data_IF_723627662352
#
_entry.id   IF_723627662352
#
_cell.length_a   1.000
_cell.length_b   1.000
_cell.length_c   1.000
_cell.angle_alpha   90.00
_cell.angle_beta   90.00
_cell.angle_gamma   90.00
#
_symmetry.space_group_name_H-M   'P 1'
#
loop_
_entity.id
_entity.type
_entity.pdbx_description
1 polymer ?
#
# COMPACT_ATOMS: atom_id res chain seq x y z
N UNK A 1 -32.84 39.83 -20.75
CA UNK A 1 -31.93 38.54 -20.89
C UNK A 1 -32.25 37.63 -19.29
N UNK A 2 -32.34 36.33 -19.72
CA UNK A 2 -32.38 35.64 -18.65
C UNK A 2 -31.40 34.47 -18.48
N UNK A 3 -30.63 34.23 -17.56
CA UNK A 3 -29.04 33.93 -17.28
C UNK A 3 -29.66 32.30 -16.97
N UNK A 4 -29.10 31.34 -18.25
CA UNK A 4 -28.94 30.14 -18.35
C UNK A 4 -27.89 29.66 -16.76
N UNK A 5 -28.61 28.53 -15.83
CA UNK A 5 -27.75 28.21 -15.05
C UNK A 5 -26.73 26.84 -15.69
N UNK A 6 -25.50 27.17 -15.71
CA UNK A 6 -24.80 26.47 -16.16
C UNK A 6 -24.77 25.13 -14.97
N UNK A 7 -25.57 24.16 -15.62
CA UNK A 7 -25.23 22.73 -15.04
C UNK A 7 -23.92 22.10 -14.61
N UNK A 8 -22.85 22.43 -13.91
CA UNK A 8 -21.80 21.86 -14.01
C UNK A 8 -21.99 20.60 -13.47
N UNK A 9 -21.34 18.80 -13.46
CA UNK A 9 -21.69 18.07 -13.52
C UNK A 9 -20.87 17.95 -12.37
N UNK A 10 -21.39 17.84 -11.57
CA UNK A 10 -20.57 17.64 -10.09
C UNK A 10 -19.79 16.80 -10.25
N UNK A 11 -18.68 16.46 -10.74
CA UNK A 11 -17.49 15.49 -10.81
C UNK A 11 -17.21 14.29 -9.32
N UNK A 12 -18.50 13.59 -9.57
CA UNK A 12 -17.81 12.43 -8.06
C UNK A 12 -16.08 12.05 -8.81
N UNK A 13 -15.46 12.02 -7.93
CA UNK A 13 -14.09 11.59 -7.88
C UNK A 13 -14.34 10.15 -8.22
N UNK A 14 -13.71 9.55 -9.32
CA UNK A 14 -13.62 8.02 -9.51
C UNK A 14 -13.41 7.67 -8.31
N UNK A 15 -13.85 6.37 -7.98
CA UNK A 15 -13.76 5.50 -6.22
C UNK A 15 -12.68 5.37 -6.31
N UNK A 16 -11.66 4.29 -6.95
CA UNK A 16 -10.39 4.59 -7.07
C UNK A 16 -9.59 5.41 -6.40
N UNK A 17 -9.96 7.00 -7.54
CA UNK A 17 -9.06 8.15 -6.87
C UNK A 17 -9.32 8.15 -4.95
N UNK A 18 -10.74 7.86 -4.63
CA UNK A 18 -10.92 8.34 -3.49
C UNK A 18 -10.58 7.62 -2.59
N UNK A 19 -10.55 6.02 -3.07
CA UNK A 19 -9.58 4.85 -2.15
C UNK A 19 -8.12 5.52 -2.13
N UNK A 20 -7.61 5.56 -3.38
CA UNK A 20 -5.85 5.78 -2.54
C UNK A 20 -5.52 7.21 -2.06
N UNK A 21 -6.66 7.86 -2.12
CA UNK A 21 -6.37 9.32 -1.35
C UNK A 21 -6.72 8.91 0.17
N UNK A 22 -7.53 8.00 0.33
CA UNK A 22 -7.79 7.25 1.57
C UNK A 22 -6.75 6.79 2.26
N UNK A 23 -5.94 5.44 1.31
CA UNK A 23 -4.99 4.98 1.86
C UNK A 23 -3.64 5.90 2.23
N UNK A 24 -3.76 7.36 1.45
CA UNK A 24 -2.49 7.91 1.44
C UNK A 24 -2.54 8.96 2.80
N UNK A 25 -3.98 9.13 2.99
CA UNK A 25 -4.07 9.62 4.14
C UNK A 25 -3.80 9.06 5.72
N UNK A 26 -4.48 8.04 5.66
CA UNK A 26 -4.42 6.66 6.63
C UNK A 26 -2.68 6.72 6.84
N UNK A 27 -1.76 6.85 5.69
CA UNK A 27 -0.04 6.72 6.18
C UNK A 27 -0.08 7.89 6.76
N UNK A 28 -0.36 8.95 6.18
CA UNK A 28 -0.21 10.68 6.49
C UNK A 28 -0.50 10.25 8.32
N UNK A 29 -1.48 10.30 8.43
CA UNK A 29 -2.18 9.92 10.13
C UNK A 29 -1.53 9.20 10.45
N UNK A 30 -1.03 8.20 10.47
CA UNK A 30 -0.24 6.87 10.95
C UNK A 30 1.31 7.68 11.68
N UNK A 31 1.87 8.13 10.79
CA UNK A 31 3.17 9.54 10.52
C UNK A 31 3.44 10.26 12.20
N UNK A 32 1.99 10.70 11.83
CA UNK A 32 1.86 11.63 12.77
C UNK A 32 0.94 11.75 14.28
N UNK A 33 0.71 10.30 14.24
CA UNK A 33 0.59 9.63 15.58
C UNK A 33 1.49 9.79 16.68
N UNK A 34 1.06 10.68 17.75
CA UNK A 34 1.79 11.27 18.83
C UNK A 34 1.20 11.21 20.42
N UNK A 35 1.63 10.74 21.49
CA UNK A 35 3.06 9.98 21.28
C UNK A 35 3.03 8.72 20.96
N UNK A 36 3.98 8.23 20.33
CA UNK A 36 4.63 6.60 19.52
C UNK A 36 6.04 6.07 20.36
N UNK A 37 5.59 5.51 21.39
CA UNK A 37 6.67 4.96 22.25
C UNK A 37 7.87 4.31 21.46
N UNK A 38 9.25 4.96 21.61
CA UNK A 38 10.19 3.81 20.75
C UNK A 38 10.12 4.20 19.67
N UNK A 39 9.08 4.95 18.88
CA UNK A 39 8.95 5.29 17.20
C UNK A 39 9.36 6.81 17.25
N UNK A 40 9.82 6.87 16.06
CA UNK A 40 9.58 8.29 15.69
C UNK A 40 8.26 9.08 15.76
N UNK A 41 7.99 9.94 16.17
CA UNK A 41 6.93 10.73 16.23
C UNK A 41 7.35 12.27 15.95
N UNK A 42 6.24 13.42 16.74
CA UNK A 42 6.16 15.26 16.29
C UNK A 42 7.62 15.28 17.49
N UNK A 43 7.61 14.62 18.53
CA UNK A 43 8.38 15.42 19.58
C UNK A 43 9.87 14.97 19.82
N UNK A 44 10.33 13.34 18.79
CA UNK A 44 11.29 12.52 19.44
C UNK A 44 11.22 11.47 18.50
N UNK A 45 12.79 10.56 17.83
CA UNK A 45 12.91 9.88 16.97
C UNK A 45 12.74 8.62 17.32
N UNK A 46 12.22 8.40 18.81
CA UNK A 46 12.14 6.98 19.53
C UNK A 46 13.46 6.71 19.49
N UNK A 47 13.65 5.12 19.48
CA UNK A 47 14.92 4.81 19.39
C UNK A 47 16.03 4.84 17.98
N UNK A 48 15.22 5.45 17.37
CA UNK A 48 16.12 5.39 15.68
C UNK A 48 17.16 6.41 16.05
N UNK A 49 18.55 6.41 15.20
CA UNK A 49 19.30 7.20 14.81
C UNK A 49 19.22 7.73 13.50
N UNK A 50 18.58 7.44 12.32
CA UNK A 50 19.03 6.86 11.69
C UNK A 50 17.89 7.69 10.60
N UNK A 51 16.95 7.93 11.04
CA UNK A 51 15.37 8.37 10.46
C UNK A 51 14.72 9.61 11.55
N UNK A 52 14.34 10.46 11.28
CA UNK A 52 13.18 11.29 11.10
C UNK A 52 12.18 11.77 10.47
N UNK A 53 11.41 12.51 11.55
CA UNK A 53 9.88 12.28 10.78
C UNK A 53 9.83 12.89 9.23
N UNK A 54 10.77 13.66 8.92
CA UNK A 54 11.43 14.25 7.76
C UNK A 54 11.25 13.15 6.48
N UNK A 55 12.01 12.13 7.42
CA UNK A 55 11.98 10.43 6.28
C UNK A 55 10.63 9.99 5.84
N UNK A 56 9.62 10.12 6.81
CA UNK A 56 8.50 9.20 6.95
C UNK A 56 7.66 10.26 5.99
N UNK A 57 7.82 11.77 5.79
CA UNK A 57 6.95 12.53 5.07
C UNK A 57 7.34 12.26 3.60
N UNK A 58 8.96 12.34 3.66
CA UNK A 58 9.24 12.16 1.62
C UNK A 58 9.32 10.39 1.51
N UNK A 59 8.84 9.28 2.77
CA UNK A 59 8.92 7.96 2.27
C UNK A 59 7.34 7.94 1.82
N UNK A 60 6.43 8.87 2.82
CA UNK A 60 5.01 8.70 2.08
C UNK A 60 4.58 9.17 0.86
N UNK A 61 5.34 10.29 0.48
CA UNK A 61 5.36 11.31 -0.99
C UNK A 61 5.51 10.04 -2.08
N UNK A 62 6.61 9.24 -1.87
CA UNK A 62 6.96 8.18 -2.65
C UNK A 62 6.17 7.30 -2.68
N UNK A 63 5.33 6.90 -1.73
CA UNK A 63 4.23 5.52 -1.69
C UNK A 63 3.23 6.52 -2.55
N UNK A 64 2.56 7.25 -2.48
CA UNK A 64 1.59 7.74 -2.52
C UNK A 64 1.01 7.83 -3.86
N UNK A 65 2.11 7.98 -5.00
CA UNK A 65 2.17 8.18 -6.66
C UNK A 65 2.24 6.54 -6.73
N UNK A 66 2.30 5.57 -6.06
CA UNK A 66 1.64 3.75 -6.74
C UNK A 66 0.92 3.44 -6.17
N UNK A 67 -0.03 4.24 -4.79
CA UNK A 67 -1.54 4.21 -4.74
C UNK A 67 -2.52 3.87 -5.75
N UNK A 68 -2.40 4.33 -6.66
CA UNK A 68 -3.45 4.10 -7.47
C UNK A 68 -2.90 3.36 -9.21
N UNK A 69 -1.76 2.70 -9.15
CA UNK A 69 -1.07 1.51 -9.80
C UNK A 69 -1.24 0.22 -8.92
N UNK A 70 -1.39 0.14 -8.13
CA UNK A 70 -1.53 -0.89 -7.22
C UNK A 70 -3.36 -0.99 -7.69
N UNK A 71 -4.03 -0.30 -7.34
CA UNK A 71 -5.68 -0.43 -7.86
C UNK A 71 -5.96 -0.38 -9.14
N UNK A 72 -5.26 -0.09 -9.99
CA UNK A 72 -5.33 -0.41 -11.38
C UNK A 72 -4.58 -1.98 -11.78
N UNK A 73 -3.46 -2.41 -11.06
CA UNK A 73 -2.80 -3.85 -11.31
C UNK A 73 -4.06 -4.83 -10.93
N UNK A 74 -4.58 -4.58 -9.90
CA UNK A 74 -6.14 -5.18 -9.17
C UNK A 74 -6.87 -5.34 -10.37
N UNK A 75 -7.37 -4.08 -11.32
CA UNK A 75 -8.68 -4.71 -11.78
C UNK A 75 -7.79 -5.33 -13.23
N UNK A 76 -6.94 -5.14 -13.52
CA UNK A 76 -6.58 -5.72 -14.78
C UNK A 76 -6.28 -7.22 -14.25
N UNK A 77 -5.77 -7.58 -13.37
CA UNK A 77 -5.86 -9.04 -12.67
C UNK A 77 -7.29 -9.83 -12.41
N UNK A 78 -8.11 -8.86 -12.03
CA UNK A 78 -9.57 -9.08 -11.72
C UNK A 78 -10.14 -10.62 -11.44
N UNK A 79 -10.02 -11.28 -13.43
CA UNK A 79 -10.30 -12.48 -13.28
C UNK A 79 -9.76 -13.27 -13.08
N UNK A 80 -8.31 -13.11 -12.49
CA UNK A 80 -6.40 -14.27 -11.56
C UNK A 80 -7.30 -15.13 -11.02
N UNK A 81 -7.20 -15.94 -10.39
CA UNK A 81 -7.41 -16.51 -9.26
C UNK A 81 -6.70 -15.51 -8.14
N UNK A 82 -7.25 -15.37 -7.10
CA UNK A 82 -6.58 -14.88 -5.84
C UNK A 82 -5.44 -14.84 -5.65
N UNK A 83 -4.89 -16.17 -5.65
CA UNK A 83 -3.25 -16.91 -5.00
C UNK A 83 -2.30 -16.36 -5.79
N UNK A 84 -2.69 -16.32 -7.25
CA UNK A 84 -1.97 -15.83 -8.10
C UNK A 84 -1.45 -14.22 -8.22
N UNK A 85 -2.11 -13.61 -7.24
CA UNK A 85 -2.07 -12.11 -7.50
C UNK A 85 -0.99 -11.73 -6.98
N UNK A 86 -0.13 -12.08 -5.88
CA UNK A 86 0.99 -11.92 -5.03
C UNK A 86 2.12 -11.91 -6.14
N UNK A 87 2.11 -12.79 -6.75
CA UNK A 87 3.22 -13.11 -8.06
C UNK A 87 3.48 -11.94 -8.59
N UNK A 88 1.79 -11.54 -9.81
CA UNK A 88 1.63 -10.55 -10.32
C UNK A 88 2.32 -9.53 -9.34
N UNK A 89 1.79 -9.16 -8.37
CA UNK A 89 1.94 -7.60 -7.87
C UNK A 89 3.50 -7.51 -7.38
N UNK A 90 4.25 -8.31 -6.76
CA UNK A 90 5.75 -7.99 -6.73
C UNK A 90 6.67 -7.34 -7.57
N UNK A 91 6.28 -6.90 -8.23
CA UNK A 91 7.58 -6.28 -9.54
C UNK A 91 6.85 -4.97 -9.07
N UNK A 92 5.96 -4.36 -9.06
CA UNK A 92 5.28 -3.10 -8.58
C UNK A 92 5.22 -3.13 -7.08
N UNK A 93 5.49 -3.96 -6.36
CA UNK A 93 5.40 -3.56 -5.00
C UNK A 93 7.56 -3.20 -4.49
N UNK A 94 8.39 -3.91 -5.23
CA UNK A 94 9.12 -3.80 -5.41
C UNK A 94 10.10 -2.51 -6.15
N UNK A 95 9.58 -2.12 -7.21
CA UNK A 95 9.62 -0.81 -7.69
C UNK A 95 9.36 0.27 -6.91
N UNK A 96 7.90 0.40 -6.30
CA UNK A 96 7.33 1.47 -4.94
C UNK A 96 8.53 1.05 -3.59
N UNK A 97 8.99 0.32 -3.02
CA UNK A 97 10.33 -0.01 -2.43
C UNK A 97 11.50 0.95 -2.68
N UNK A 98 11.65 0.26 -4.32
CA UNK A 98 12.86 0.98 -4.73
C UNK A 98 12.80 2.83 -4.75
N UNK A 99 11.40 3.32 -5.01
CA UNK A 99 11.53 4.46 -5.26
C UNK A 99 11.33 5.05 -3.61
N UNK A 100 10.59 4.25 -2.68
CA UNK A 100 11.07 5.02 -1.35
C UNK A 100 12.26 5.01 -0.45
N UNK A 101 13.07 4.31 -0.76
CA UNK A 101 14.77 4.04 -0.39
C UNK A 101 15.23 5.22 -1.60
N UNK A 102 14.93 5.01 -2.20
CA UNK A 102 15.31 6.59 -2.87
C UNK A 102 15.40 7.99 -2.36
N UNK A 103 13.99 8.01 -1.82
CA UNK A 103 13.78 9.65 -1.30
C UNK A 103 13.85 9.42 0.04
N UNK A 104 14.51 8.25 1.22
CA UNK A 104 14.63 8.56 2.24
C UNK A 104 16.33 7.77 2.30
N UNK A 105 17.48 8.36 1.14
CA UNK A 105 18.50 8.20 1.15
C UNK A 105 18.85 6.76 1.43
N UNK A 106 18.12 5.57 0.94
CA UNK A 106 18.56 3.85 1.59
C UNK A 106 17.73 3.84 2.67
N UNK A 107 17.10 4.05 3.68
CA UNK A 107 16.86 4.46 4.60
C UNK A 107 15.01 3.20 4.85
N UNK A 108 14.83 2.38 5.46
CA UNK A 108 13.45 1.71 5.39
C UNK A 108 12.47 2.38 6.23
N UNK A 109 11.67 3.34 5.91
CA UNK A 109 10.95 3.84 6.81
C UNK A 109 9.27 3.38 6.76
N UNK A 110 9.07 2.64 5.41
CA UNK A 110 7.39 2.28 5.20
C UNK A 110 7.72 0.67 4.63
N UNK A 111 8.54 0.06 4.33
CA UNK A 111 8.80 -1.45 3.73
C UNK A 111 7.31 -2.15 4.12
N UNK A 112 6.84 -2.41 5.40
CA UNK A 112 5.89 -3.07 5.76
C UNK A 112 4.27 -2.22 5.08
N UNK A 113 4.41 -0.72 5.21
CA UNK A 113 3.04 -0.08 4.71
C UNK A 113 3.07 -0.07 3.14
N UNK A 114 4.01 -0.45 2.39
CA UNK A 114 4.17 -0.39 0.85
C UNK A 114 3.49 -2.02 0.69
N UNK A 115 4.06 -3.06 1.29
CA UNK A 115 3.31 -4.55 1.04
C UNK A 115 1.73 -4.16 1.50
N UNK A 116 1.21 -3.64 2.79
CA UNK A 116 0.03 -3.80 3.45
C UNK A 116 -0.92 -2.57 2.59
N UNK A 117 0.13 -1.49 2.21
CA UNK A 117 -1.14 -0.98 1.39
C UNK A 117 -1.31 -1.54 0.12
N UNK A 118 -0.18 -1.68 -0.77
CA UNK A 118 -0.85 -2.32 -2.06
C UNK A 118 -1.17 -3.54 -1.75
N UNK A 119 -1.39 -4.50 -1.21
CA UNK A 119 -2.62 -5.53 -0.84
C UNK A 119 -3.74 -4.99 -1.14
N UNK A 120 -3.92 -4.25 0.26
CA UNK A 120 -5.44 -3.43 0.18
C UNK A 120 -5.95 -2.41 -0.93
N UNK A 121 -4.97 -1.64 -1.79
CA UNK A 121 -5.28 -1.20 -3.23
C UNK A 121 -5.50 -2.14 -4.39
N UNK A 122 -4.92 -3.55 -4.29
CA UNK A 122 -5.31 -4.27 -4.91
C UNK A 122 -6.54 -4.84 -5.01
N UNK A 123 -6.45 -5.34 -3.45
CA UNK A 123 -7.58 -6.07 -3.30
C UNK A 123 -9.19 -5.29 -3.75
N UNK A 124 -8.65 -4.03 -3.59
CA UNK A 124 -9.78 -3.02 -3.47
C UNK A 124 -10.23 -3.08 -5.20
N UNK A 125 -9.40 -2.81 -6.18
CA UNK A 125 -9.48 -2.94 -8.03
C UNK A 125 -9.95 -4.53 -8.09
N UNK A 126 -9.71 -5.05 -7.82
CA UNK A 126 -10.20 -6.42 -7.79
C UNK A 126 -11.43 -6.73 -8.00
N UNK A 127 -12.24 -6.15 -6.38
CA UNK A 127 -13.33 -6.43 -6.05
C UNK A 127 -14.44 -5.20 -6.83
N UNK A 128 -13.58 -3.96 -7.17
CA UNK A 128 -14.37 -3.31 -7.79
C UNK A 128 -14.47 -3.82 -9.17
N UNK A 129 -13.76 -4.34 -9.81
CA UNK A 129 -13.92 -4.97 -11.33
C UNK A 129 -14.67 -5.94 -11.40
N UNK A 130 -14.54 -6.80 -10.45
CA UNK A 130 -15.60 -7.96 -10.27
C UNK A 130 -17.37 -7.38 -9.69
N UNK A 131 -17.54 -6.10 -9.58
CA UNK A 131 -19.02 -5.81 -9.55
C UNK A 131 -19.40 -6.32 -7.71
N UNK A 132 -18.08 -6.44 -7.12
CA UNK A 132 -18.24 -6.98 -5.63
C UNK A 132 -18.56 -5.85 -4.49
N UNK A 133 -19.69 -6.09 -3.92
CA UNK A 133 -19.46 -5.51 -2.37
C UNK A 133 -18.08 -4.87 -1.92
N UNK A 134 -17.57 -3.46 -1.56
CA UNK A 134 -16.08 -3.11 -1.09
C UNK A 134 -17.01 -2.42 0.61
N UNK A 135 -15.92 -2.98 1.60
CA UNK A 135 -16.41 -3.33 3.10
C UNK A 135 -15.11 -3.37 3.26
N UNK A 136 -14.59 -3.39 4.70
CA UNK A 136 -13.39 -3.60 5.31
C UNK A 136 -13.40 -5.28 5.22
N UNK A 137 -14.67 -5.91 5.75
CA UNK A 137 -14.30 -6.93 5.56
C UNK A 137 -13.93 -8.26 4.29
N UNK A 138 -14.72 -7.86 2.95
CA UNK A 138 -14.41 -8.10 2.00
C UNK A 138 -13.35 -7.42 1.44
N UNK A 139 -12.58 -6.61 1.60
CA UNK A 139 -11.39 -6.28 1.68
C UNK A 139 -10.34 -7.09 2.47
N UNK A 140 -10.34 -7.52 3.79
CA UNK A 140 -9.71 -7.94 4.09
C UNK A 140 -9.49 -9.51 3.88
N UNK A 141 -10.67 -10.18 3.61
CA UNK A 141 -11.10 -11.58 2.87
C UNK A 141 -10.22 -11.81 1.51
N UNK A 142 -10.27 -10.81 0.36
CA UNK A 142 -9.44 -10.47 -0.31
C UNK A 142 -8.56 -10.46 -0.27
N UNK A 143 -7.93 -10.01 0.55
CA UNK A 143 -5.92 -9.87 1.10
C UNK A 143 -5.68 -10.89 1.17
N UNK A 144 -6.59 -11.98 2.30
CA UNK A 144 -6.24 -13.46 2.91
C UNK A 144 -6.03 -14.03 1.89
N UNK A 145 -6.96 -14.03 0.97
CA UNK A 145 -7.24 -15.10 -0.24
C UNK A 145 -5.71 -14.98 -1.59
N UNK A 146 -5.40 -13.43 -1.56
CA UNK A 146 -4.09 -13.38 -2.44
C UNK A 146 -2.91 -13.65 -1.74
N UNK A 147 -3.12 -14.11 -0.31
CA UNK A 147 -1.74 -14.13 0.43
C UNK A 147 -1.97 -15.76 0.68
N UNK A 148 -2.89 -16.46 0.34
CA UNK A 148 -2.70 -18.42 0.53
C UNK A 148 -1.90 -18.73 0.46
N UNK A 149 -1.09 -19.22 1.11
CA UNK A 149 0.01 -20.17 1.43
C UNK A 149 1.13 -19.32 0.92
N UNK A 150 1.65 -18.36 0.95
CA UNK A 150 2.37 -17.38 1.34
C UNK A 150 3.59 -17.84 2.28
N UNK A 151 3.69 -18.39 3.17
CA UNK A 151 3.84 -18.28 4.71
C UNK A 151 5.03 -19.51 3.97
N UNK A 152 4.45 -20.63 3.70
CA UNK A 152 4.48 -22.16 3.37
C UNK A 152 5.68 -21.84 2.22
N UNK A 153 5.09 -20.97 0.87
CA UNK A 153 6.21 -20.98 -0.16
C UNK A 153 7.55 -20.12 0.59
N UNK A 154 7.57 -18.99 1.16
CA UNK A 154 8.71 -18.47 1.54
C UNK A 154 9.45 -19.01 2.11
N UNK A 155 9.16 -19.75 3.52
CA UNK A 155 9.55 -21.18 4.53
C UNK A 155 10.22 -21.95 3.19
N UNK A 156 9.97 -22.99 2.07
CA UNK A 156 10.43 -23.45 1.52
C UNK A 156 11.50 -22.94 0.81
N UNK A 157 11.53 -21.61 0.21
CA UNK A 157 12.65 -21.20 -0.55
C UNK A 157 13.40 -20.64 0.44
N UNK A 158 13.40 -20.14 1.85
CA UNK A 158 14.52 -19.89 2.65
C UNK A 158 15.01 -21.12 2.93
N UNK A 159 14.28 -22.53 3.45
CA UNK A 159 15.04 -23.71 3.79
C UNK A 159 16.09 -23.85 2.48
N UNK A 160 15.88 -23.82 1.54
CA UNK A 160 17.16 -24.12 0.11
C UNK A 160 17.88 -23.43 0.33
N UNK A 161 18.26 -21.51 1.09
CA UNK A 161 19.34 -21.01 1.43
C UNK A 161 19.78 -21.46 3.10
N UNK A 162 20.81 -21.43 3.04
CA UNK A 162 21.77 -22.19 4.23
C UNK A 162 20.96 -20.09 5.25
N UNK A 163 20.15 -20.38 6.33
CA UNK A 163 19.83 -19.39 7.37
C UNK A 163 21.03 -19.38 7.66
N UNK A 164 22.00 -18.14 8.24
CA UNK A 164 22.91 -17.83 9.25
C UNK A 164 23.21 -18.11 10.13
N UNK A 165 22.38 -19.31 11.29
CA UNK A 165 21.91 -19.70 11.94
C UNK A 165 22.17 -21.26 12.17
N UNK A 166 22.54 -21.67 11.06
CA UNK A 166 22.59 -23.13 10.63
C UNK A 166 24.41 -23.36 10.33
N UNK A 167 25.22 -22.41 10.83
CA UNK A 167 26.66 -22.06 11.10
C UNK A 167 27.42 -22.65 12.44
#
# INVERSE_FOLDING_TARGET
>A
MRSLPINLPAHRAEPACDFARAAFRALLVEVNLTPKPGLVDRHNTGAHRDMDLGHFYRSARAIGVWLPRFIQRGREDATLPAEQQLARLRPLGLACENQMFRATGGINTHKGSVFSLGLLCTAFGRLQQQGRAIGAEALCAEVAAMCRGLVDRELRRNNAGQTAGQR
#
